data_IF_569909946116
#
_entry.id   IF_569909946116
#
_cell.length_a   1.000
_cell.length_b   1.000
_cell.length_c   1.000
_cell.angle_alpha   90.00
_cell.angle_beta   90.00
_cell.angle_gamma   90.00
#
_symmetry.space_group_name_H-M   'P 1'
#
loop_
_entity.id
_entity.type
_entity.pdbx_description
1 polymer ?
#
# COMPACT_ATOMS: atom_id res chain seq x y z
N UNK A 1 -23.25 -13.02 -6.18
CA UNK A 1 -24.09 -13.16 -4.59
C UNK A 1 -25.25 -12.48 -4.66
N UNK A 2 -26.17 -12.99 -3.98
CA UNK A 2 -27.65 -12.65 -3.48
C UNK A 2 -27.61 -11.34 -2.55
N UNK A 3 -28.35 -10.57 -2.92
CA UNK A 3 -28.82 -9.32 -2.84
C UNK A 3 -28.85 -9.29 -1.17
N UNK A 4 -28.68 -8.46 0.09
CA UNK A 4 -28.45 -8.46 1.38
C UNK A 4 -29.63 -8.19 1.36
N UNK A 5 -30.56 -8.92 2.85
CA UNK A 5 -31.95 -8.92 2.98
C UNK A 5 -31.86 -7.67 4.06
N UNK A 6 -32.13 -6.83 4.06
CA UNK A 6 -32.15 -5.84 5.43
C UNK A 6 -33.06 -5.80 6.20
N UNK A 7 -31.94 -6.28 7.66
CA UNK A 7 -32.58 -6.63 8.53
C UNK A 7 -32.87 -5.64 9.51
N UNK A 8 -32.89 -4.00 9.05
CA UNK A 8 -32.95 -2.70 9.79
C UNK A 8 -34.42 -1.98 9.43
N UNK A 9 -34.69 -1.00 10.11
CA UNK A 9 -35.92 -0.20 9.91
C UNK A 9 -35.60 0.51 8.35
N UNK A 10 -36.41 0.62 7.63
CA UNK A 10 -36.50 1.37 6.42
C UNK A 10 -37.33 2.56 6.43
N UNK A 11 -37.23 3.83 5.76
CA UNK A 11 -35.70 4.46 6.09
C UNK A 11 -35.26 4.22 7.26
N UNK A 12 -33.82 4.23 7.39
CA UNK A 12 -33.14 4.35 8.56
C UNK A 12 -32.81 5.86 9.26
N UNK A 13 -32.91 6.26 7.90
CA UNK A 13 -32.39 8.01 7.77
C UNK A 13 -32.99 8.71 6.76
N UNK A 14 -34.85 9.09 7.68
CA UNK A 14 -35.41 9.80 6.34
C UNK A 14 -35.35 10.98 6.94
N UNK A 15 -34.19 11.85 7.58
CA UNK A 15 -34.68 13.49 7.49
C UNK A 15 -33.33 13.54 6.54
N UNK A 16 -32.17 12.53 6.12
CA UNK A 16 -31.04 12.99 5.33
C UNK A 16 -30.83 12.19 4.22
N UNK A 17 -31.38 10.88 4.24
CA UNK A 17 -31.17 9.93 3.01
C UNK A 17 -32.52 9.73 2.63
N UNK A 18 -32.62 9.58 1.20
CA UNK A 18 -33.44 8.37 0.86
C UNK A 18 -32.93 7.30 -0.29
N UNK A 19 -33.51 5.98 -0.37
CA UNK A 19 -32.56 4.63 -0.68
C UNK A 19 -33.88 4.53 -2.14
N UNK A 20 -33.21 4.46 -3.33
CA UNK A 20 -34.14 4.52 -4.30
C UNK A 20 -33.32 3.23 -5.08
N UNK A 21 -34.04 1.82 -5.11
CA UNK A 21 -34.24 0.63 -5.63
C UNK A 21 -34.25 0.94 -7.34
N UNK A 22 -34.07 0.30 -8.24
CA UNK A 22 -33.72 -0.11 -9.25
C UNK A 22 -33.65 -1.83 -9.85
N UNK A 23 -34.94 -2.14 -9.27
CA UNK A 23 -35.28 -4.09 -9.87
C UNK A 23 -34.56 -4.56 -10.56
N UNK A 24 -35.17 -3.64 -12.16
CA UNK A 24 -34.79 -4.37 -13.17
C UNK A 24 -32.95 -3.98 -13.89
N UNK A 25 -32.66 -3.30 -12.81
CA UNK A 25 -30.79 -3.19 -13.23
C UNK A 25 -30.17 -3.94 -11.93
N UNK A 26 -31.12 -4.27 -11.07
CA UNK A 26 -30.11 -4.61 -9.32
C UNK A 26 -29.32 -3.43 -8.73
N UNK A 27 -29.98 -2.43 -9.24
CA UNK A 27 -29.03 -1.29 -8.53
C UNK A 27 -29.77 -0.64 -7.33
N UNK A 28 -29.09 -0.03 -6.73
CA UNK A 28 -29.84 1.21 -5.32
C UNK A 28 -28.87 2.24 -6.03
N UNK A 29 -29.23 3.30 -5.41
CA UNK A 29 -28.97 4.26 -5.46
C UNK A 29 -29.47 5.44 -4.21
N UNK A 30 -28.64 6.03 -3.42
CA UNK A 30 -28.79 6.81 -2.23
C UNK A 30 -29.13 8.41 -2.97
N UNK A 31 -30.24 9.41 -2.17
CA UNK A 31 -30.45 10.46 -2.74
C UNK A 31 -29.74 11.12 -1.24
N UNK A 32 -29.30 12.16 -1.52
CA UNK A 32 -29.13 13.42 -0.28
C UNK A 32 -30.30 13.95 0.05
N UNK A 33 -31.12 14.22 1.01
CA UNK A 33 -32.60 15.00 1.73
C UNK A 33 -31.78 16.32 2.27
N UNK A 34 -30.61 16.44 2.76
CA UNK A 34 -29.80 18.10 3.50
C UNK A 34 -28.71 18.37 2.29
N UNK A 35 -28.56 20.10 2.66
CA UNK A 35 -27.71 20.63 2.08
C UNK A 35 -26.68 20.78 3.04
N UNK A 36 -25.49 20.38 3.30
CA UNK A 36 -24.97 20.98 4.45
C UNK A 36 -23.22 21.54 4.38
N UNK A 37 -23.06 22.73 5.12
CA UNK A 37 -21.57 23.16 4.72
C UNK A 37 -20.19 22.23 4.82
N UNK A 38 -19.37 22.38 4.32
CA UNK A 38 -18.14 21.93 4.55
C UNK A 38 -17.96 20.95 5.67
N UNK A 39 -17.58 20.10 5.81
CA UNK A 39 -17.28 19.07 6.96
C UNK A 39 -18.32 19.16 8.48
N UNK A 40 -19.44 19.21 7.55
CA UNK A 40 -20.26 19.05 8.33
C UNK A 40 -20.34 17.59 9.14
N UNK A 41 -21.36 17.09 9.91
CA UNK A 41 -21.47 15.89 10.55
C UNK A 41 -23.10 15.50 9.41
N UNK A 42 -22.91 14.84 8.09
CA UNK A 42 -24.32 13.65 7.60
C UNK A 42 -24.85 12.84 8.69
N UNK A 43 -24.22 11.96 8.90
CA UNK A 43 -24.55 11.11 10.09
C UNK A 43 -23.49 10.35 11.08
N UNK A 44 -23.58 9.53 11.62
CA UNK A 44 -23.10 8.95 12.66
C UNK A 44 -23.17 7.14 12.78
N UNK A 45 -22.04 6.88 12.60
CA UNK A 45 -22.09 5.06 12.95
C UNK A 45 -22.45 4.64 13.99
N UNK A 46 -23.01 5.67 14.87
CA UNK A 46 -23.75 5.35 16.49
C UNK A 46 -25.21 5.33 16.51
N UNK A 47 -25.67 5.65 15.20
CA UNK A 47 -27.11 5.67 14.63
C UNK A 47 -27.58 5.34 13.63
N UNK A 48 -28.54 4.45 13.10
CA UNK A 48 -28.69 2.51 14.31
C UNK A 48 -27.26 2.27 14.80
N UNK A 49 -26.80 1.41 15.57
CA UNK A 49 -25.74 1.46 15.77
C UNK A 49 -25.13 0.06 14.96
N UNK A 50 -23.98 0.44 14.71
CA UNK A 50 -23.06 -0.22 13.83
C UNK A 50 -22.43 -1.37 14.73
N UNK A 51 -22.47 -2.77 13.99
CA UNK A 51 -21.94 -3.71 14.93
C UNK A 51 -20.71 -4.46 14.70
N UNK A 52 -20.01 -4.82 15.19
CA UNK A 52 -18.47 -5.67 14.60
C UNK A 52 -19.21 -6.53 13.75
N UNK A 53 -18.43 -6.75 12.31
CA UNK A 53 -18.83 -8.04 11.66
C UNK A 53 -16.93 -8.81 12.09
N UNK A 54 -17.77 -10.07 11.29
CA UNK A 54 -16.65 -10.99 12.46
C UNK A 54 -15.30 -11.13 10.69
N UNK A 55 -16.04 -11.31 9.50
CA UNK A 55 -15.48 -10.88 8.29
C UNK A 55 -15.58 -9.90 7.65
N UNK A 56 -14.84 -9.66 6.51
CA UNK A 56 -15.30 -8.44 5.42
C UNK A 56 -15.93 -8.93 4.26
N UNK A 57 -17.14 -8.43 3.61
CA UNK A 57 -18.13 -8.42 3.20
C UNK A 57 -18.09 -7.36 2.19
N UNK A 58 -18.80 -7.74 1.16
CA UNK A 58 -19.24 -6.17 0.15
C UNK A 58 -20.17 -5.25 1.03
N UNK A 59 -21.00 -5.25 2.33
CA UNK A 59 -21.81 -5.16 2.63
C UNK A 59 -21.14 -4.26 4.15
N UNK A 60 -19.83 -4.60 4.69
CA UNK A 60 -19.33 -4.19 5.76
C UNK A 60 -18.00 -2.65 5.81
N UNK A 61 -17.55 -1.94 6.04
CA UNK A 61 -16.87 -1.18 6.36
C UNK A 61 -15.52 -1.43 7.22
N UNK A 62 -14.64 -1.13 6.84
CA UNK A 62 -13.01 -1.37 7.65
C UNK A 62 -12.93 -0.46 8.66
N UNK A 63 -12.72 -0.90 9.95
CA UNK A 63 -12.82 0.50 10.61
C UNK A 63 -11.22 0.45 11.39
N UNK A 64 -10.59 -0.43 11.23
CA UNK A 64 -8.90 -0.97 11.35
C UNK A 64 -8.18 -1.72 10.98
N UNK A 65 -7.09 -2.54 11.23
CA UNK A 65 -6.29 -3.45 10.49
C UNK A 65 -6.87 -4.25 10.49
N UNK A 66 -7.68 -5.32 11.04
CA UNK A 66 -8.52 -6.67 10.91
C UNK A 66 -10.05 -6.50 11.49
N UNK A 67 -10.53 -5.03 11.72
CA UNK A 67 -11.32 -5.21 11.88
C UNK A 67 -12.38 -4.58 11.31
N UNK A 68 -13.73 -4.47 11.11
CA UNK A 68 -15.13 -4.30 10.27
C UNK A 68 -16.40 -3.90 11.02
N UNK A 69 -16.86 -3.20 10.88
CA UNK A 69 -18.43 -2.65 10.77
C UNK A 69 -19.16 -3.38 10.26
N UNK A 70 -20.85 -3.88 10.58
CA UNK A 70 -21.97 -3.83 10.00
C UNK A 70 -22.81 -2.81 9.71
N UNK A 71 -22.83 -1.98 9.14
CA UNK A 71 -23.37 -0.26 9.22
C UNK A 71 -25.06 -0.72 9.63
N UNK A 72 -25.85 -1.87 9.25
CA UNK A 72 -27.23 -2.06 10.08
C UNK A 72 -27.99 -0.66 9.53
N UNK A 73 -28.27 -0.44 8.78
CA UNK A 73 -28.61 1.59 8.08
C UNK A 73 -28.31 1.30 6.69
N UNK A 74 -29.09 2.29 6.54
CA UNK A 74 -29.16 2.57 4.50
C UNK A 74 -28.07 3.41 4.22
N UNK A 75 -27.04 3.39 5.24
CA UNK A 75 -25.79 4.34 4.54
C UNK A 75 -25.22 3.01 4.47
N UNK A 76 -25.38 1.57 4.25
CA UNK A 76 -24.95 1.07 3.11
C UNK A 76 -24.61 1.14 1.64
N UNK A 77 -26.08 1.83 1.25
CA UNK A 77 -26.46 2.64 0.11
C UNK A 77 -25.83 3.11 -0.84
N UNK A 78 -25.03 4.31 0.56
CA UNK A 78 -23.88 5.31 -0.32
C UNK A 78 -22.83 4.80 -0.76
N UNK A 79 -22.79 4.98 -2.47
CA UNK A 79 -21.90 4.55 -2.90
C UNK A 79 -20.85 5.30 -3.92
N UNK A 80 -19.69 4.63 -3.93
CA UNK A 80 -18.78 5.06 -4.24
C UNK A 80 -18.57 6.34 -4.84
N UNK A 81 -17.42 7.43 -5.07
CA UNK A 81 -17.08 8.31 -6.18
C UNK A 81 -15.83 8.37 -6.07
N UNK A 82 -14.86 8.92 -7.31
CA UNK A 82 -13.74 9.43 -6.74
C UNK A 82 -13.44 10.46 -6.46
N UNK A 83 -14.09 11.13 -6.65
CA UNK A 83 -14.63 12.59 -6.24
C UNK A 83 -16.05 12.66 -5.20
N UNK A 84 -15.97 12.49 -4.30
CA UNK A 84 -16.90 12.10 -2.89
C UNK A 84 -17.04 13.26 -2.34
N UNK A 85 -18.57 13.49 -2.12
CA UNK A 85 -19.29 14.57 -1.32
C UNK A 85 -19.52 13.82 0.33
N UNK A 86 -19.00 12.80 0.60
CA UNK A 86 -18.66 12.28 2.08
C UNK A 86 -17.19 11.48 2.58
N UNK A 87 -16.74 12.13 3.57
CA UNK A 87 -15.79 11.23 4.55
C UNK A 87 -16.06 10.33 5.41
N UNK A 88 -16.20 9.04 5.09
CA UNK A 88 -16.42 8.11 6.67
C UNK A 88 -15.20 7.74 7.34
N UNK A 89 -14.96 8.84 8.23
CA UNK A 89 -14.40 8.93 9.97
C UNK A 89 -14.37 7.80 10.61
N UNK A 90 -13.93 6.48 10.20
CA UNK A 90 -14.50 5.46 10.89
C UNK A 90 -13.38 5.43 12.36
N UNK A 91 -12.77 6.27 12.49
CA UNK A 91 -12.09 6.70 13.67
C UNK A 91 -12.47 7.77 14.68
N UNK A 92 -13.19 8.12 14.05
CA UNK A 92 -14.32 8.96 15.07
C UNK A 92 -15.72 8.75 15.06
N UNK A 93 -15.86 7.58 14.12
CA UNK A 93 -17.34 7.20 14.11
C UNK A 93 -18.39 8.48 13.39
N UNK A 94 -17.79 9.61 12.56
CA UNK A 94 -19.10 10.09 12.00
C UNK A 94 -18.96 9.95 10.46
N UNK A 95 -19.53 10.21 10.03
CA UNK A 95 -19.47 10.38 8.29
C UNK A 95 -19.74 12.24 8.14
N UNK A 96 -18.69 12.71 7.72
CA UNK A 96 -18.96 14.03 7.43
C UNK A 96 -18.80 14.81 5.49
N UNK A 97 -18.99 15.81 5.39
CA UNK A 97 -19.46 16.15 3.97
C UNK A 97 -17.70 17.02 4.07
N UNK A 98 -17.44 16.52 2.59
CA UNK A 98 -16.42 17.11 1.98
C UNK A 98 -16.62 18.73 1.62
N UNK A 99 -15.38 19.11 1.20
CA UNK A 99 -15.02 20.40 1.35
C UNK A 99 -15.79 21.18 -0.09
N UNK A 100 -16.10 20.21 -0.73
CA UNK A 100 -16.59 19.91 -2.38
C UNK A 100 -18.28 19.37 -2.03
N UNK A 101 -18.93 19.41 -0.93
CA UNK A 101 -19.99 18.67 0.11
C UNK A 101 -21.41 20.01 -1.19
N UNK A 102 -20.49 21.19 -1.38
CA UNK A 102 -21.21 22.36 -1.87
C UNK A 102 -21.88 22.18 -3.27
N UNK A 103 -20.92 21.03 -4.18
CA UNK A 103 -21.44 21.03 -5.61
C UNK A 103 -22.81 20.66 -6.09
N UNK A 104 -23.49 21.37 -6.76
CA UNK A 104 -24.71 20.68 -7.54
C UNK A 104 -24.60 19.86 -8.15
N UNK A 105 -25.61 19.05 -8.27
CA UNK A 105 -25.58 17.98 -9.29
C UNK A 105 -25.17 18.78 -11.03
N UNK A 106 -24.13 17.35 -11.45
CA UNK A 106 -24.00 17.83 -13.01
C UNK A 106 -25.12 18.22 -13.98
N UNK A 107 -26.27 17.73 -13.23
CA UNK A 107 -27.35 18.10 -13.87
C UNK A 107 -28.88 19.20 -13.10
N UNK A 108 -29.04 20.29 -13.74
CA UNK A 108 -30.15 21.18 -13.12
C UNK A 108 -31.54 19.78 -12.55
N UNK A 109 -32.06 20.14 -11.38
CA UNK A 109 -32.97 20.22 -10.83
C UNK A 109 -32.70 18.17 -10.79
N UNK A 110 -31.27 17.54 -10.47
CA UNK A 110 -31.04 16.31 -9.96
C UNK A 110 -30.90 16.44 -8.43
N UNK A 111 -31.32 15.42 -7.18
CA UNK A 111 -31.58 15.36 -6.45
C UNK A 111 -29.67 15.05 -5.73
N UNK A 112 -28.72 15.69 -4.84
CA UNK A 112 -27.45 15.18 -4.28
C UNK A 112 -27.36 13.59 -4.09
N UNK A 113 -26.66 13.48 -4.72
CA UNK A 113 -26.05 11.65 -4.32
C UNK A 113 -24.30 11.45 -3.77
N UNK A 114 -25.60 11.48 -2.60
CA UNK A 114 -23.96 10.89 -1.26
C UNK A 114 -23.08 9.70 -1.68
N UNK A 115 -22.03 9.76 -1.79
CA UNK A 115 -21.18 9.19 -2.01
C UNK A 115 -19.47 9.14 -0.95
N UNK A 116 -18.78 8.09 -1.20
CA UNK A 116 -17.69 8.33 -0.35
C UNK A 116 -16.64 7.47 -1.33
N UNK A 117 -15.57 7.90 -1.31
CA UNK A 117 -14.32 6.87 -1.34
C UNK A 117 -13.78 6.26 -0.98
N UNK A 118 -14.33 4.75 -1.52
CA UNK A 118 -14.20 3.84 -0.86
C UNK A 118 -12.81 3.08 -0.02
N UNK A 119 -11.95 3.27 -1.15
CA UNK A 119 -10.41 2.86 -0.39
C UNK A 119 -9.58 4.08 0.67
N UNK A 120 -10.77 5.18 1.20
CA UNK A 120 -10.03 5.53 2.30
C UNK A 120 -10.90 4.87 3.66
N UNK A 121 -11.43 3.79 3.29
CA UNK A 121 -11.65 2.60 4.41
C UNK A 121 -11.18 1.41 3.92
N UNK A 122 -11.03 0.82 2.91
CA UNK A 122 -10.89 -0.33 2.48
C UNK A 122 -9.55 -0.17 1.96
N UNK A 123 -8.64 -1.27 2.51
CA UNK A 123 -7.46 -1.69 2.35
C UNK A 123 -7.68 -2.98 0.99
N UNK A 124 -8.44 -3.87 0.85
CA UNK A 124 -8.92 -4.53 0.49
C UNK A 124 -9.91 -5.00 0.17
N UNK A 125 -10.57 -5.31 -1.06
CA UNK A 125 -12.34 -5.03 -1.18
C UNK A 125 -12.50 -6.44 -1.33
N UNK A 126 -13.60 -7.15 -0.68
CA UNK A 126 -14.05 -8.50 -1.12
C UNK A 126 -15.07 -8.48 -2.40
N UNK A 127 -15.35 -7.55 -2.99
CA UNK A 127 -15.93 -7.73 -4.45
C UNK A 127 -15.01 -5.88 -5.28
N UNK A 128 -14.26 -6.48 -5.73
CA UNK A 128 -13.41 -5.23 -6.64
C UNK A 128 -14.68 -4.75 -7.95
N UNK A 129 -14.53 -3.43 -8.64
CA UNK A 129 -15.60 -3.20 -9.82
C UNK A 129 -15.06 -1.83 -10.36
N UNK A 130 -15.12 -2.19 -11.85
CA UNK A 130 -14.93 -0.96 -12.59
C UNK A 130 -15.74 0.28 -12.30
N UNK A 131 -15.44 1.23 -11.85
CA UNK A 131 -16.11 2.57 -10.99
C UNK A 131 -16.61 2.95 -12.37
N UNK A 132 -18.09 3.79 -12.18
CA UNK A 132 -18.83 4.40 -12.78
C UNK A 132 -19.03 5.21 -12.46
N UNK A 133 -18.54 6.11 -11.88
CA UNK A 133 -18.55 7.61 -11.39
C UNK A 133 -18.60 8.61 -11.86
N UNK A 134 -17.90 8.34 -13.10
CA UNK A 134 -17.85 9.66 -14.11
C UNK A 134 -16.95 10.67 -14.11
N UNK A 135 -16.76 10.80 -12.35
CA UNK A 135 -15.29 11.82 -11.78
C UNK A 135 -14.47 12.39 -13.14
N UNK A 136 -14.15 13.70 -13.49
CA UNK A 136 -12.91 13.91 -14.39
C UNK A 136 -11.40 12.98 -14.03
N UNK A 137 -11.57 12.95 -12.68
CA UNK A 137 -10.38 12.43 -11.99
C UNK A 137 -10.64 10.56 -11.70
N UNK A 138 -11.02 10.14 -12.16
CA UNK A 138 -11.52 8.50 -11.73
C UNK A 138 -10.87 7.66 -12.28
N UNK A 139 -10.84 6.97 -11.27
CA UNK A 139 -9.49 5.95 -11.09
C UNK A 139 -9.49 4.96 -11.47
N UNK A 140 -10.41 4.53 -12.28
CA UNK A 140 -10.84 3.38 -13.35
C UNK A 140 -11.57 2.34 -12.45
N UNK A 141 -10.50 0.91 -12.39
CA UNK A 141 -11.02 -0.27 -11.32
C UNK A 141 -10.67 0.08 -9.70
N UNK A 142 -11.69 -0.13 -9.23
CA UNK A 142 -11.72 -0.17 -7.47
C UNK A 142 -11.52 -1.53 -6.79
N UNK A 143 -10.26 -1.38 -5.93
CA UNK A 143 -10.03 -2.99 -5.52
C UNK A 143 -9.65 -2.70 -3.92
N UNK A 144 -9.33 -1.30 -3.58
CA UNK A 144 -9.20 -0.96 -1.60
C UNK A 144 -7.99 -0.59 -2.20
N UNK A 145 -7.14 0.34 -1.10
CA UNK A 145 -6.08 1.06 -1.31
C UNK A 145 -4.54 0.36 -1.61
N UNK A 146 -4.50 -0.82 -1.04
CA UNK A 146 -3.71 -1.85 -1.27
C UNK A 146 -2.79 -1.86 -2.65
N UNK A 147 -3.84 -2.09 -3.61
CA UNK A 147 -3.71 -2.50 -5.19
C UNK A 147 -4.18 -0.50 -6.10
N UNK A 148 -3.75 0.07 -4.98
CA UNK A 148 -3.72 1.47 -5.97
C UNK A 148 -1.97 2.13 -5.84
N UNK A 149 -1.44 3.09 -6.72
CA UNK A 149 -0.46 3.21 -6.81
C UNK A 149 -0.68 4.68 -5.86
N UNK A 150 0.69 5.22 -5.42
CA UNK A 150 0.78 6.62 -4.58
C UNK A 150 -0.22 7.86 -5.77
N UNK A 151 0.42 8.01 -7.06
CA UNK A 151 -0.36 8.75 -7.39
C UNK A 151 -2.02 8.94 -7.81
N UNK A 152 -2.43 7.57 -7.74
CA UNK A 152 -4.34 7.23 -7.45
C UNK A 152 -4.70 7.71 -6.16
N UNK A 153 -3.66 7.43 -4.85
CA UNK A 153 -4.43 8.29 -4.07
C UNK A 153 -3.59 9.63 -3.59
N UNK A 154 -3.33 10.22 -4.21
CA UNK A 154 -2.82 11.58 -4.18
C UNK A 154 -3.94 12.51 -4.11
N UNK A 155 -4.04 13.91 -2.88
CA UNK A 155 -4.77 14.03 -2.40
C UNK A 155 -6.28 13.65 -2.05
N UNK A 156 -6.34 12.22 -1.92
CA UNK A 156 -7.50 11.52 -1.29
C UNK A 156 -7.61 11.79 0.31
N UNK A 157 -8.66 12.11 0.95
CA UNK A 157 -8.41 12.15 2.24
C UNK A 157 -8.67 10.53 2.56
N UNK A 158 -7.77 9.50 3.94
CA UNK A 158 -7.99 8.44 4.16
C UNK A 158 -7.85 8.37 5.86
N UNK A 159 -8.19 7.01 5.82
CA UNK A 159 -8.45 6.66 7.59
C UNK A 159 -7.03 6.54 8.07
N UNK A 160 -6.82 6.59 9.35
CA UNK A 160 -5.50 6.53 9.88
C UNK A 160 -5.15 4.81 9.49
N UNK A 161 -6.18 3.81 9.69
CA UNK A 161 -5.03 2.47 9.49
C UNK A 161 -5.14 2.06 8.10
N UNK A 162 -6.21 3.49 6.91
CA UNK A 162 -5.28 2.57 5.63
C UNK A 162 -3.70 3.60 5.35
N UNK A 163 -3.68 4.77 6.11
CA UNK A 163 -2.23 5.42 6.13
C UNK A 163 -1.23 4.14 6.60
N UNK A 164 -1.18 3.35 7.43
CA UNK A 164 -1.01 2.66 8.63
C UNK A 164 0.04 1.58 7.68
N UNK A 165 -1.14 0.97 7.01
CA UNK A 165 -1.13 -0.32 5.83
C UNK A 165 -0.33 0.42 4.99
N UNK A 166 -0.33 1.23 4.47
CA UNK A 166 0.22 1.77 3.27
C UNK A 166 1.75 1.85 3.46
N UNK A 167 1.66 2.67 4.82
CA UNK A 167 3.20 2.66 5.35
C UNK A 167 3.91 1.35 5.51
N UNK A 168 3.31 0.37 6.10
CA UNK A 168 3.58 -1.06 6.16
C UNK A 168 4.39 -1.61 4.93
N UNK A 169 3.11 -1.95 3.95
CA UNK A 169 3.19 -1.64 2.79
C UNK A 169 4.50 -1.76 2.24
N UNK A 170 4.71 -0.22 2.24
CA UNK A 170 6.15 0.28 1.51
C UNK A 170 7.43 0.40 2.03
N UNK A 171 7.29 0.06 3.37
CA UNK A 171 8.51 -0.65 4.04
C UNK A 171 8.75 -2.01 3.76
N UNK A 172 7.71 -2.70 3.85
CA UNK A 172 8.00 -4.15 3.36
C UNK A 172 8.58 -4.30 1.92
N UNK A 173 7.82 -3.44 0.93
CA UNK A 173 8.50 -3.39 -0.15
C UNK A 173 9.68 -3.34 -0.70
N UNK A 174 10.08 -1.82 0.52
CA UNK A 174 11.35 -1.48 0.15
C UNK A 174 12.23 -2.62 0.78
N UNK A 175 12.36 -3.04 1.73
CA UNK A 175 12.94 -4.09 2.42
C UNK A 175 13.11 -5.38 1.85
N UNK A 176 12.31 -5.68 1.19
CA UNK A 176 12.16 -7.21 0.15
C UNK A 176 12.79 -6.78 -1.68
N UNK A 177 13.05 -5.53 -1.74
CA UNK A 177 14.19 -5.43 -3.08
C UNK A 177 15.28 -5.32 -3.12
N UNK A 178 16.01 -6.48 -3.62
CA UNK A 178 17.60 -7.14 -3.33
C UNK A 178 18.57 -6.04 -3.97
N UNK A 179 17.70 -5.38 -5.22
CA UNK A 179 18.13 -4.31 -5.52
C UNK A 179 18.82 -3.19 -5.36
N UNK A 180 17.71 -2.46 -4.14
CA UNK A 180 17.97 -1.41 -3.41
C UNK A 180 18.68 -1.69 -1.84
N UNK A 181 18.36 -3.10 -1.46
CA UNK A 181 19.52 -3.66 -0.64
C UNK A 181 21.03 -4.06 -1.15
N UNK A 182 21.54 -4.51 -2.18
CA UNK A 182 22.69 -4.16 -2.99
C UNK A 182 23.36 -2.99 -3.24
N UNK A 183 22.19 -2.02 -3.55
CA UNK A 183 23.08 0.07 -3.33
C UNK A 183 23.45 -0.11 -2.21
N UNK A 184 21.82 0.30 -1.12
CA UNK A 184 22.26 0.27 0.43
C UNK A 184 23.86 -0.35 0.53
N UNK A 185 24.16 -1.50 0.66
CA UNK A 185 25.46 -2.63 0.87
C UNK A 185 26.66 -1.37 0.44
N UNK A 186 26.75 -1.21 -0.77
CA UNK A 186 27.46 -0.78 -1.93
C UNK A 186 27.79 0.76 -1.20
N UNK A 187 26.65 1.42 -1.00
CA UNK A 187 27.27 2.66 -0.17
C UNK A 187 27.88 2.55 1.16
N UNK A 188 27.34 1.45 1.88
CA UNK A 188 27.66 1.41 3.40
C UNK A 188 29.48 0.87 2.73
N UNK A 189 29.61 0.33 1.92
CA UNK A 189 31.04 -0.23 2.09
C UNK A 189 32.18 0.64 0.90
N UNK A 190 31.49 1.93 0.57
CA UNK A 190 32.12 3.21 0.27
C UNK A 190 32.10 3.75 0.91
N UNK A 191 31.37 4.04 2.14
CA UNK A 191 31.75 4.79 3.28
C UNK A 191 32.98 4.75 4.06
N UNK A 192 32.79 3.00 4.73
CA UNK A 192 33.52 2.44 5.23
C UNK A 192 35.12 2.84 4.96
N UNK A 193 34.90 2.32 3.00
CA UNK A 193 36.15 2.82 2.45
C UNK A 193 36.71 4.21 3.06
N UNK A 194 36.01 5.25 2.74
CA UNK A 194 36.07 6.31 2.34
C UNK A 194 36.62 7.09 3.96
N UNK A 195 35.85 5.93 5.07
CA UNK A 195 36.67 6.35 6.38
C UNK A 195 38.27 6.10 6.65
N UNK A 196 37.97 4.71 5.91
CA UNK A 196 39.73 3.93 5.93
C UNK A 196 40.59 4.98 5.36
N UNK A 197 40.42 5.78 3.86
CA UNK A 197 41.08 6.31 3.32
C UNK A 197 41.68 7.33 4.04
N UNK A 198 40.46 8.15 4.75
CA UNK A 198 40.25 10.13 6.09
C UNK A 198 41.37 9.54 7.07
N UNK A 199 41.39 8.18 7.62
CA UNK A 199 42.09 7.68 8.88
C UNK A 199 43.93 7.46 8.25
N UNK A 200 43.75 7.04 7.36
CA UNK A 200 45.32 6.69 6.56
C UNK A 200 45.70 8.17 5.97
N UNK A 201 44.43 9.06 5.38
CA UNK A 201 45.39 10.31 5.47
C UNK A 201 45.48 11.04 6.28
N UNK A 202 45.24 11.24 7.40
CA UNK A 202 45.16 11.91 8.59
C UNK A 202 46.52 11.31 9.48
N UNK A 203 46.71 9.71 9.42
CA UNK A 203 48.41 9.03 10.01
C UNK A 203 49.24 9.57 9.20
N UNK A 204 49.16 9.49 7.92
CA UNK A 204 50.50 10.14 6.75
C UNK A 204 50.57 11.63 7.01
N UNK A 205 49.28 12.06 6.91
CA UNK A 205 49.96 14.17 6.60
C UNK A 205 50.04 14.47 8.41
N UNK A 206 49.69 13.43 9.66
CA UNK A 206 50.41 14.28 10.92
C UNK A 206 51.73 14.10 11.00
N UNK A 207 51.86 15.34 11.36
CA UNK A 207 53.50 16.01 11.51
C UNK A 207 54.69 15.03 12.15
N UNK A 208 55.45 14.63 11.35
CA UNK A 208 56.67 14.20 12.49
C UNK A 208 57.26 14.85 13.13
N UNK A 209 56.60 15.21 14.11
CA UNK A 209 56.99 16.25 15.67
C UNK A 209 56.22 16.12 16.75
N UNK A 210 55.84 15.37 17.73
CA UNK A 210 55.31 14.94 18.82
C UNK A 210 55.82 13.63 19.71
N UNK A 211 56.52 13.55 20.60
CA UNK A 211 56.96 12.88 21.07
C UNK A 211 55.64 12.31 22.17
N UNK A 212 55.76 10.84 22.20
CA UNK A 212 54.67 10.31 23.49
C UNK A 212 55.04 8.56 22.81
N UNK A 213 56.00 8.33 23.98
CA UNK A 213 55.42 6.70 24.22
C UNK A 213 54.43 6.20 24.60
N UNK A 214 53.87 5.17 23.23
CA UNK A 214 52.31 4.74 23.88
C UNK A 214 52.77 3.01 22.69
N UNK A 215 53.05 2.71 23.38
CA UNK A 215 52.91 1.30 22.47
C UNK A 215 51.32 0.88 22.66
N UNK A 216 51.13 0.32 21.25
CA UNK A 216 49.64 -0.15 20.74
C UNK A 216 49.69 -1.11 20.06
N UNK A 217 49.35 -2.02 20.88
CA UNK A 217 49.38 -3.97 20.29
C UNK A 217 48.66 -4.11 18.57
N UNK A 218 49.18 -3.96 17.56
CA UNK A 218 48.83 -4.51 15.93
C UNK A 218 48.48 -5.85 16.27
N UNK A 219 46.83 -5.59 16.29
CA UNK A 219 45.25 -6.66 16.04
C UNK A 219 45.02 -5.91 14.55
N UNK A 220 45.72 -6.70 13.42
CA UNK A 220 45.56 -6.62 11.88
C UNK A 220 44.73 -8.00 11.57
N UNK A 221 43.23 -7.90 12.21
CA UNK A 221 42.56 -9.51 11.88
C UNK A 221 42.02 -8.98 10.28
N UNK A 222 43.06 -10.45 9.20
CA UNK A 222 42.77 -10.60 8.22
C UNK A 222 41.35 -11.73 8.64
N UNK A 223 39.97 -10.70 7.98
CA UNK A 223 38.47 -11.13 7.64
C UNK A 223 39.08 -12.66 6.49
N UNK A 224 38.87 -13.58 6.85
CA UNK A 224 39.01 -14.58 5.89
C UNK A 224 37.32 -14.16 5.02
N UNK A 225 38.03 -14.81 4.17
CA UNK A 225 36.49 -15.02 2.48
C UNK A 225 36.14 -16.89 3.34
N UNK A 226 35.69 -16.94 3.55
CA UNK A 226 34.26 -18.67 3.53
C UNK A 226 34.43 -18.92 2.04
N UNK A 227 35.20 -19.98 1.76
CA UNK A 227 34.88 -20.25 0.50
C UNK A 227 34.05 -21.35 0.68
N UNK A 228 33.17 -21.53 -0.23
CA UNK A 228 32.03 -22.88 -0.30
C UNK A 228 32.96 -23.68 -1.53
N UNK A 229 32.21 -25.14 -1.69
CA UNK A 229 33.40 -26.11 -1.49
C UNK A 229 33.26 -26.34 -3.35
N UNK A 230 34.83 -27.08 -3.33
CA UNK A 230 34.86 -27.91 -4.07
C UNK A 230 34.63 -27.90 -6.15
N UNK A 231 35.53 -27.30 -6.92
CA UNK A 231 35.80 -28.31 -7.92
C UNK A 231 36.94 -28.25 -8.54
N UNK A 232 38.05 -29.44 -8.19
CA UNK A 232 39.31 -29.25 -8.73
C UNK A 232 39.34 -30.12 -9.82
N UNK A 233 39.74 -28.87 -11.10
CA UNK A 233 40.35 -29.63 -12.04
C UNK A 233 41.96 -29.66 -11.59
N UNK A 234 42.84 -30.77 -11.97
CA UNK A 234 44.07 -31.18 -11.63
C UNK A 234 44.47 -31.45 -12.67
N UNK A 235 45.67 -30.04 -13.14
CA UNK A 235 46.66 -30.38 -14.01
C UNK A 235 47.70 -31.39 -13.67
N UNK A 236 47.86 -32.23 -14.69
CA UNK A 236 48.73 -33.02 -14.45
C UNK A 236 50.54 -32.63 -15.67
N UNK A 237 51.71 -32.38 -15.04
CA UNK A 237 52.69 -31.62 -15.37
C UNK A 237 53.68 -32.45 -16.26
N UNK A 238 54.14 -31.92 -17.41
CA UNK A 238 55.05 -32.48 -18.32
C UNK A 238 56.30 -33.10 -18.32
N UNK A 239 55.89 -34.36 -18.69
CA UNK A 239 57.05 -35.36 -19.26
C UNK A 239 56.96 -37.00 -19.85
N UNK A 240 56.79 -37.17 -20.83
CA UNK A 240 57.01 -38.41 -21.92
C UNK A 240 56.60 -38.24 -23.23
N UNK A 241 57.12 -37.61 -24.35
CA UNK A 241 57.73 -38.80 -24.97
C UNK A 241 57.15 -39.74 -26.02
N UNK A 242 56.90 -40.04 -27.25
CA UNK A 242 57.06 -40.74 -28.13
C UNK A 242 55.78 -41.56 -28.69
N UNK A 243 55.96 -41.92 -30.13
CA UNK A 243 55.10 -43.10 -30.93
C UNK A 243 54.19 -43.03 -31.20
N UNK A 244 53.94 -41.95 -32.78
CA UNK A 244 53.64 -42.90 -34.33
C UNK A 244 52.60 -43.70 -34.53
N UNK A 245 52.24 -43.11 -35.45
CA UNK A 245 51.12 -44.27 -36.56
C UNK A 245 50.10 -44.49 -36.19
N UNK A 246 49.16 -44.18 -37.16
CA UNK A 246 48.59 -44.84 -37.89
C UNK A 246 47.06 -45.45 -37.26
N UNK A 247 45.94 -45.02 -38.15
CA UNK A 247 44.70 -46.07 -38.23
C UNK A 247 43.33 -45.06 -38.95
N UNK A 248 43.16 -45.22 -39.78
CA UNK A 248 41.75 -44.77 -40.49
C UNK A 248 40.41 -45.74 -39.58
N UNK A 249 39.44 -45.03 -39.65
CA UNK A 249 38.17 -46.21 -40.31
C UNK A 249 36.69 -44.81 -39.75
N UNK A 250 36.13 -44.87 -40.95
CA UNK A 250 34.80 -44.23 -41.57
C UNK A 250 33.92 -44.75 -40.24
N UNK A 251 32.54 -44.33 -40.20
CA UNK A 251 31.39 -45.36 -41.05
C UNK A 251 30.21 -44.23 -40.35
N UNK A 252 29.24 -43.32 -41.19
CA UNK A 252 27.68 -43.20 -41.27
C UNK A 252 27.12 -42.49 -40.01
#
# INVERSE_FOLDING_TARGET
MAPLVPHWSRPSHPDIQEVVENPAEFTTKSISRVALPPFSVFAKFDFPPCTPASEPTYATVQTGRDTHLNLNSDLLYINHSCEPSLHFDVGNLNILSTATSSLPSPIPDSSPVPQFFYPSTEWFMAQPFDCLCKAPTCRGRIAGARDMTDAQLDGAWLNGHIIQLRTEQRRTRRSSDPTAAALQDAVALAEKVLEAARLALRSYTGIPGANSNGVVPGKVANGEFSKSPAAQHRDVSSRALGGEMGGDTIRV
#
